data_IF_240096935678
#
_entry.id   IF_240096935678
#
_cell.length_a   1.000
_cell.length_b   1.000
_cell.length_c   1.000
_cell.angle_alpha   90.00
_cell.angle_beta   90.00
_cell.angle_gamma   90.00
#
_symmetry.space_group_name_H-M   'P 1'
#
loop_
_entity.id
_entity.type
_entity.pdbx_description
1 polymer ?
#
# COMPACT_ATOMS: atom_id res chain seq x y z
N UNK A 1 20.47 -3.81 -5.71
CA UNK A 1 21.13 -2.58 -4.86
C UNK A 1 21.17 -2.89 -3.14
N UNK A 2 22.29 -3.18 -2.33
CA UNK A 2 22.38 -3.82 -0.94
C UNK A 2 21.82 -2.98 0.03
N UNK A 3 22.09 -3.63 1.04
CA UNK A 3 22.14 -3.02 2.23
C UNK A 3 23.16 -1.26 2.38
N UNK A 4 24.24 -1.87 1.58
CA UNK A 4 25.43 -0.66 2.01
C UNK A 4 24.77 0.44 0.89
N UNK A 5 24.10 -0.10 -0.09
CA UNK A 5 23.97 1.50 -0.78
C UNK A 5 23.21 2.65 -0.44
N UNK A 6 23.57 3.73 -0.34
CA UNK A 6 23.77 4.64 0.61
C UNK A 6 21.89 5.49 -0.42
N UNK A 7 21.58 5.33 -1.40
CA UNK A 7 20.88 5.83 -2.74
C UNK A 7 19.76 4.77 -2.89
N UNK A 8 19.52 4.08 -2.50
CA UNK A 8 18.97 2.81 -2.22
C UNK A 8 17.68 2.48 -0.67
N UNK A 9 16.70 2.71 -1.33
CA UNK A 9 15.14 2.37 -0.17
C UNK A 9 16.24 1.71 1.11
N UNK A 10 17.04 0.17 0.41
CA UNK A 10 17.18 -0.88 1.45
C UNK A 10 18.56 -0.13 2.02
N UNK A 11 19.40 0.73 1.87
CA UNK A 11 20.48 0.91 2.64
C UNK A 11 19.68 2.02 3.72
N UNK A 12 19.15 3.26 2.83
CA UNK A 12 18.56 4.29 3.40
C UNK A 12 17.54 3.86 4.99
N UNK A 13 17.50 2.49 4.97
CA UNK A 13 17.13 1.72 5.95
C UNK A 13 17.79 1.48 6.78
N UNK A 14 18.97 0.64 6.47
CA UNK A 14 19.87 0.17 7.72
C UNK A 14 20.81 0.98 7.81
N UNK A 15 21.23 2.71 7.71
CA UNK A 15 21.62 4.00 8.18
C UNK A 15 20.13 4.71 8.92
N UNK A 16 19.19 4.14 8.72
CA UNK A 16 18.26 5.23 9.15
C UNK A 16 17.93 6.89 9.40
N UNK A 17 18.59 6.93 7.85
CA UNK A 17 18.66 8.31 6.88
C UNK A 17 16.93 8.16 6.03
N UNK A 18 17.11 9.54 5.62
CA UNK A 18 15.74 9.97 4.83
C UNK A 18 16.17 10.33 3.54
N UNK A 19 15.15 9.95 2.33
CA UNK A 19 16.11 10.50 1.22
C UNK A 19 15.12 10.94 -0.17
N UNK A 20 15.03 10.85 -1.44
CA UNK A 20 13.84 11.01 -2.08
C UNK A 20 13.50 9.48 -2.17
N UNK A 21 14.45 8.54 -2.22
CA UNK A 21 13.84 6.94 -2.01
C UNK A 21 13.26 6.61 -0.81
N UNK A 22 13.74 7.15 0.26
CA UNK A 22 13.07 6.86 1.37
C UNK A 22 12.68 7.90 2.14
N UNK A 23 11.28 8.47 1.50
CA UNK A 23 10.68 9.52 1.91
C UNK A 23 9.75 9.44 3.60
N UNK A 24 10.08 10.70 3.79
CA UNK A 24 8.72 10.40 5.27
C UNK A 24 7.12 10.66 5.01
N UNK A 25 7.04 11.07 4.35
CA UNK A 25 5.67 11.71 3.54
C UNK A 25 5.23 10.08 3.46
N UNK A 26 5.63 9.56 2.54
CA UNK A 26 5.49 8.38 2.02
C UNK A 26 5.42 7.34 2.63
N UNK A 27 5.95 7.10 3.56
CA UNK A 27 6.02 5.75 4.56
C UNK A 27 5.07 6.11 5.84
N UNK A 28 4.50 7.73 6.06
CA UNK A 28 3.53 8.18 6.75
C UNK A 28 2.25 7.39 6.25
N UNK A 29 1.99 8.06 4.71
CA UNK A 29 1.02 7.79 3.95
C UNK A 29 0.72 6.21 3.75
N UNK A 30 1.97 5.67 3.76
CA UNK A 30 1.83 4.19 3.43
C UNK A 30 0.92 2.91 5.10
N UNK A 31 1.76 3.91 5.72
CA UNK A 31 1.20 3.46 7.35
C UNK A 31 0.00 3.46 7.72
N UNK A 32 -0.91 4.81 7.35
CA UNK A 32 -1.73 5.01 7.32
C UNK A 32 -2.87 4.10 6.64
N UNK A 33 -2.77 3.97 5.39
CA UNK A 33 -3.70 3.34 4.84
C UNK A 33 -3.39 1.74 4.92
N UNK A 34 -2.06 1.30 5.38
CA UNK A 34 -1.87 -0.40 5.98
C UNK A 34 -2.82 -0.15 7.05
N UNK A 35 -3.09 1.00 7.88
CA UNK A 35 -4.15 0.94 9.47
C UNK A 35 -5.35 0.97 9.11
N UNK A 36 -5.81 1.69 7.87
CA UNK A 36 -7.18 1.80 7.50
C UNK A 36 -7.66 0.57 6.92
N UNK A 37 -6.47 0.06 5.63
CA UNK A 37 -6.86 -1.15 5.13
C UNK A 37 -7.24 -2.77 6.73
N UNK A 38 -6.22 -2.33 7.51
CA UNK A 38 -6.74 -3.46 8.31
C UNK A 38 -7.46 -3.09 9.51
N UNK A 39 -7.88 -2.21 9.95
CA UNK A 39 -9.39 -1.65 10.45
C UNK A 39 -10.35 -2.23 9.74
N UNK A 40 -10.60 -1.90 8.25
CA UNK A 40 -11.48 -2.53 7.31
C UNK A 40 -11.61 -3.72 6.72
N UNK A 41 -10.86 -4.73 7.43
CA UNK A 41 -10.43 -6.15 7.61
C UNK A 41 -11.23 -6.36 8.45
N UNK A 42 -10.84 -6.05 9.94
CA UNK A 42 -11.21 -6.32 10.94
C UNK A 42 -12.96 -6.10 10.93
N UNK A 43 -13.30 -4.70 10.65
CA UNK A 43 -14.32 -4.60 10.68
C UNK A 43 -15.08 -4.98 9.55
N UNK A 44 -14.46 -6.33 8.69
CA UNK A 44 -15.09 -6.97 7.79
C UNK A 44 -15.54 -8.15 8.15
N UNK A 45 -15.08 -8.30 9.91
CA UNK A 45 -14.95 -10.05 10.23
C UNK A 45 -16.34 -10.45 10.78
N UNK A 46 -16.97 -9.05 10.99
CA UNK A 46 -18.26 -9.31 11.72
C UNK A 46 -19.76 -8.88 11.00
N UNK A 47 -19.34 -8.71 9.48
CA UNK A 47 -20.81 -8.62 8.91
C UNK A 47 -20.36 -9.28 7.43
N UNK A 48 -21.16 -10.38 7.44
CA UNK A 48 -21.43 -10.70 6.14
C UNK A 48 -22.45 -9.83 5.00
N UNK A 49 -21.33 -9.20 4.04
CA UNK A 49 -22.49 -8.43 3.11
C UNK A 49 -21.62 -8.27 1.89
N UNK A 50 -22.01 -9.50 1.11
CA UNK A 50 -21.78 -9.08 -0.84
C UNK A 50 -20.46 -8.66 -1.05
N UNK A 51 -19.40 -8.99 -1.93
CA UNK A 51 -19.14 -8.64 -3.04
C UNK A 51 -20.09 -7.88 -3.98
N UNK A 52 -19.90 -6.53 -4.04
CA UNK A 52 -20.29 -6.08 -5.04
C UNK A 52 -19.24 -6.91 -6.09
N UNK A 53 -20.03 -7.49 -6.95
CA UNK A 53 -19.96 -7.67 -8.84
C UNK A 53 -19.74 -6.17 -9.31
N UNK A 54 -18.60 -5.79 -9.97
CA UNK A 54 -18.36 -4.80 -10.86
C UNK A 54 -19.06 -5.67 -12.51
N UNK A 55 -20.15 -5.17 -12.58
CA UNK A 55 -20.51 -5.63 -13.86
C UNK A 55 -19.96 -5.41 -14.64
N UNK A 56 -19.16 -6.21 -15.71
CA UNK A 56 -18.06 -6.01 -17.00
C UNK A 56 -19.90 -5.76 -18.12
N UNK A 57 -19.48 -4.51 -18.64
CA UNK A 57 -19.97 -3.80 -19.21
C UNK A 57 -19.71 -5.08 -20.78
N UNK A 58 -20.53 -5.87 -21.48
CA UNK A 58 -20.69 -5.93 -22.45
C UNK A 58 -21.48 -4.89 -23.84
N UNK A 59 -20.37 -5.13 -25.10
CA UNK A 59 -20.74 -5.03 -26.27
C UNK A 59 -20.05 -3.70 -26.98
N UNK A 60 -19.65 -3.52 -28.20
CA UNK A 60 -19.84 -4.37 -28.77
C UNK A 60 -18.86 -4.12 -29.93
N UNK A 61 -18.17 -5.10 -30.79
CA UNK A 61 -18.49 -5.52 -32.00
C UNK A 61 -19.27 -4.41 -32.78
N UNK A 62 -18.47 -3.44 -33.57
CA UNK A 62 -18.91 -3.54 -35.39
C UNK A 62 -17.42 -3.88 -36.01
#
# INVERSE_FOLDING_TARGET
MGRGDKKSAKGKRTIGSFGVTRSKKKIKARLKRIASVKKAVVAGTEVKAKAKRVVKKKEAAE
#
